data_IF_811399214915
#
_entry.id   IF_811399214915
#
_cell.length_a   1.000
_cell.length_b   1.000
_cell.length_c   1.000
_cell.angle_alpha   90.00
_cell.angle_beta   90.00
_cell.angle_gamma   90.00
#
_symmetry.space_group_name_H-M   'P 1'
#
loop_
_entity.id
_entity.type
_entity.pdbx_description
1 polymer ?
#
# COMPACT_ATOMS: atom_id res chain seq x y z
N UNK A 1 -19.30 -52.22 1.52
CA UNK A 1 -19.55 -51.29 2.13
C UNK A 1 -18.45 -50.43 3.06
N UNK A 2 -18.21 -49.43 1.92
CA UNK A 2 -17.07 -48.69 2.68
C UNK A 2 -16.30 -47.47 2.05
N UNK A 3 -16.97 -47.67 0.53
CA UNK A 3 -16.22 -46.61 -0.30
C UNK A 3 -16.75 -45.22 -0.69
N UNK A 4 -18.18 -45.35 -0.32
CA UNK A 4 -19.36 -43.99 -0.51
C UNK A 4 -18.72 -42.65 -0.11
N UNK A 5 -18.55 -42.93 1.16
CA UNK A 5 -18.22 -41.67 2.29
C UNK A 5 -17.02 -40.74 2.28
N UNK A 6 -16.16 -41.38 1.51
CA UNK A 6 -15.00 -40.31 1.32
C UNK A 6 -14.92 -39.17 0.04
N UNK A 7 -15.32 -39.44 -1.03
CA UNK A 7 -16.10 -38.65 -1.77
C UNK A 7 -16.98 -37.24 -0.95
N UNK A 8 -17.68 -37.42 -0.26
CA UNK A 8 -18.68 -36.57 -0.24
C UNK A 8 -18.27 -35.49 0.97
N UNK A 9 -16.85 -35.73 1.93
CA UNK A 9 -16.26 -35.28 2.95
C UNK A 9 -15.23 -34.11 2.01
N UNK A 10 -14.23 -34.72 1.13
CA UNK A 10 -13.60 -34.17 -0.22
C UNK A 10 -14.10 -33.15 -0.71
N UNK A 11 -15.67 -33.36 -1.51
CA UNK A 11 -16.29 -32.24 -2.09
C UNK A 11 -17.01 -31.22 -1.30
N UNK A 12 -17.19 -31.32 0.10
CA UNK A 12 -17.64 -30.42 0.44
C UNK A 12 -16.48 -29.26 1.15
N UNK A 13 -15.55 -29.90 1.61
CA UNK A 13 -14.28 -29.29 2.33
C UNK A 13 -13.88 -28.11 0.65
N UNK A 14 -14.36 -28.84 0.00
CA UNK A 14 -14.32 -27.62 -1.16
C UNK A 14 -15.37 -26.51 -1.58
N UNK A 15 -16.54 -26.55 -1.15
CA UNK A 15 -17.44 -25.51 -1.52
C UNK A 15 -17.63 -24.32 -0.51
N UNK A 16 -16.58 -24.65 0.65
CA UNK A 16 -17.33 -23.34 1.82
C UNK A 16 -15.49 -22.30 1.37
N UNK A 17 -15.65 -21.19 0.70
CA UNK A 17 -14.88 -20.41 0.68
C UNK A 17 -14.93 -19.85 1.65
N UNK A 18 -13.92 -19.69 2.52
CA UNK A 18 -13.45 -19.32 3.99
C UNK A 18 -13.70 -17.41 3.78
N UNK A 19 -12.77 -17.57 2.14
CA UNK A 19 -12.00 -16.22 2.18
C UNK A 19 -12.97 -15.32 1.73
N UNK A 20 -14.53 -15.90 1.00
CA UNK A 20 -15.04 -14.92 0.34
C UNK A 20 -15.66 -13.59 1.10
N UNK A 21 -15.77 -13.02 2.20
CA UNK A 21 -15.51 -11.76 2.97
C UNK A 21 -14.44 -11.27 2.88
N UNK A 22 -13.44 -12.02 2.67
CA UNK A 22 -11.84 -10.92 3.14
C UNK A 22 -11.25 -10.28 1.92
N UNK A 23 -11.36 -8.63 2.42
CA UNK A 23 -11.02 -8.49 1.65
C UNK A 23 -9.37 -9.27 0.52
N UNK A 24 -9.62 -8.46 -1.18
CA UNK A 24 -9.07 -9.20 -1.61
C UNK A 24 -8.80 -10.80 -1.50
N UNK A 25 -9.89 -11.38 -0.69
CA UNK A 25 -9.49 -12.96 -1.14
C UNK A 25 -8.54 -13.34 -0.70
N UNK A 26 -7.87 -13.10 0.40
CA UNK A 26 -6.83 -13.38 1.00
C UNK A 26 -7.00 -13.06 2.93
N UNK A 27 -6.05 -13.59 3.78
CA UNK A 27 -6.58 -13.52 5.38
C UNK A 27 -5.57 -12.34 5.68
N UNK A 28 -6.36 -11.72 6.71
CA UNK A 28 -5.52 -10.64 6.71
C UNK A 28 -4.17 -10.62 6.82
N UNK A 29 -3.64 -11.17 7.50
CA UNK A 29 -1.81 -11.62 7.83
C UNK A 29 -1.32 -11.46 6.45
N UNK A 30 -1.59 -12.60 5.42
CA UNK A 30 -1.35 -12.78 4.54
C UNK A 30 -1.03 -11.39 3.24
N UNK A 31 -2.57 -11.00 3.55
CA UNK A 31 -2.60 -9.13 3.15
C UNK A 31 -1.58 -8.45 3.80
N UNK A 32 -1.60 -8.11 4.90
CA UNK A 32 -0.19 -7.23 5.39
C UNK A 32 1.21 -7.67 4.66
N UNK A 33 1.28 -8.93 4.99
CA UNK A 33 2.89 -9.26 4.32
C UNK A 33 3.07 -8.78 3.18
N UNK A 34 2.20 -9.08 1.92
CA UNK A 34 2.16 -9.27 0.69
C UNK A 34 2.53 -7.82 0.36
N UNK A 35 1.57 -6.78 0.90
CA UNK A 35 1.13 -4.89 0.37
C UNK A 35 1.90 -4.55 1.24
N UNK A 36 2.77 -5.00 2.66
CA UNK A 36 3.78 -3.98 2.73
C UNK A 36 5.16 -4.43 2.12
N UNK A 37 5.08 -5.48 1.28
CA UNK A 37 6.54 -6.14 0.90
C UNK A 37 6.33 -5.46 -0.38
N UNK A 38 5.33 -5.64 -1.33
CA UNK A 38 5.26 -4.75 -2.23
C UNK A 38 5.09 -3.27 -2.26
N UNK A 39 4.77 -2.76 -1.49
CA UNK A 39 4.73 -1.12 -0.89
C UNK A 39 6.29 -1.05 -0.79
N UNK A 40 6.82 -1.75 -0.45
CA UNK A 40 8.60 -1.57 -0.03
C UNK A 40 9.20 -1.39 -1.41
N UNK A 41 8.92 -2.47 -2.33
CA UNK A 41 9.39 -2.68 -3.53
C UNK A 41 8.97 -1.25 -4.15
N UNK A 42 7.97 -0.86 -4.60
CA UNK A 42 7.48 0.34 -5.02
C UNK A 42 8.17 1.80 -4.30
N UNK A 43 7.99 1.58 -3.21
CA UNK A 43 8.95 3.03 -2.68
C UNK A 43 10.77 2.58 -2.54
N UNK A 44 11.15 1.71 -2.72
CA UNK A 44 12.40 1.38 -3.12
C UNK A 44 12.72 2.24 -4.79
N UNK A 45 11.76 1.91 -5.74
CA UNK A 45 11.98 2.21 -7.00
C UNK A 45 12.09 3.69 -7.07
N UNK A 46 10.67 3.81 -6.33
CA UNK A 46 10.84 5.85 -6.33
C UNK A 46 12.36 6.38 -6.11
N UNK A 47 12.01 5.61 -4.45
CA UNK A 47 13.03 6.62 -3.99
C UNK A 47 14.39 6.22 -4.63
N UNK A 48 14.96 5.58 -4.91
CA UNK A 48 16.11 5.33 -5.69
C UNK A 48 16.13 5.87 -7.36
N UNK A 49 15.54 6.23 -8.07
CA UNK A 49 14.78 7.18 -9.18
C UNK A 49 15.39 8.35 -8.33
N UNK A 50 14.11 8.98 -7.71
CA UNK A 50 14.91 10.20 -7.36
C UNK A 50 15.90 10.61 -6.76
N UNK A 51 16.75 9.65 -6.00
CA UNK A 51 17.75 9.90 -5.51
C UNK A 51 19.03 9.81 -7.15
N UNK A 52 18.90 9.10 -7.64
CA UNK A 52 19.97 9.34 -9.34
C UNK A 52 20.11 10.73 -9.08
N UNK A 53 18.59 11.00 -9.74
CA UNK A 53 18.39 12.37 -10.18
C UNK A 53 18.75 13.19 -10.10
N UNK A 54 18.45 13.19 -8.58
CA UNK A 54 19.33 14.26 -7.59
C UNK A 54 20.62 14.26 -7.54
N UNK A 55 21.10 13.40 -7.49
CA UNK A 55 22.96 13.43 -7.41
C UNK A 55 23.50 13.67 -8.69
N UNK A 56 22.88 13.29 -9.79
CA UNK A 56 23.03 13.79 -10.87
C UNK A 56 23.77 15.34 -11.36
N UNK A 57 21.98 15.58 -11.30
CA UNK A 57 22.25 16.84 -11.28
C UNK A 57 23.31 17.89 -9.99
N UNK A 58 23.01 17.36 -8.61
CA UNK A 58 24.18 17.88 -7.83
C UNK A 58 25.67 17.81 -8.64
N UNK A 59 25.66 16.46 -9.11
CA UNK A 59 27.34 16.41 -9.37
C UNK A 59 27.64 17.27 -10.57
N UNK A 60 26.86 17.41 -11.81
CA UNK A 60 27.13 18.54 -12.74
C UNK A 60 27.09 19.55 -12.36
N UNK A 61 26.27 20.34 -11.37
CA UNK A 61 26.68 21.81 -10.86
C UNK A 61 27.81 21.69 -10.18
N UNK A 62 28.26 20.64 -9.21
CA UNK A 62 29.87 21.16 -8.60
C UNK A 62 30.87 20.66 -9.40
N UNK A 63 30.43 19.56 -10.70
CA UNK A 63 31.80 19.65 -11.43
C UNK A 63 31.39 20.69 -12.99
N UNK A 64 30.83 21.20 -12.76
CA UNK A 64 30.11 22.24 -14.80
C UNK A 64 31.36 22.83 -14.26
N UNK A 65 32.33 23.43 -13.33
CA UNK A 65 33.49 24.52 -13.71
C UNK A 65 34.91 23.33 -14.22
N UNK A 66 34.71 22.20 -13.84
CA UNK A 66 35.52 21.47 -13.98
C UNK A 66 35.57 19.92 -14.89
N UNK A 67 35.24 20.76 -16.07
CA UNK A 67 35.16 19.40 -17.29
C UNK A 67 36.40 19.33 -17.87
N UNK A 68 36.56 17.81 -18.15
CA UNK A 68 38.40 17.19 -18.23
C UNK A 68 38.08 17.48 -19.50
N UNK A 69 39.48 18.02 -19.62
CA UNK A 69 40.26 18.19 -21.58
C UNK A 69 40.10 17.38 -22.17
N UNK A 70 40.71 15.91 -21.80
CA UNK A 70 41.02 14.80 -21.66
C UNK A 70 39.98 14.02 -22.27
N UNK A 71 40.28 12.77 -23.32
CA UNK A 71 39.14 11.30 -22.99
C UNK A 71 39.86 10.29 -22.24
N UNK A 72 40.54 10.08 -21.42
CA UNK A 72 41.06 9.74 -20.43
C UNK A 72 40.04 10.41 -19.34
N UNK A 73 40.51 11.73 -19.00
CA UNK A 73 39.27 12.19 -18.13
C UNK A 73 37.98 11.95 -18.03
N UNK A 74 37.63 11.75 -19.07
CA UNK A 74 35.83 11.47 -19.33
C UNK A 74 35.44 10.57 -18.92
N UNK A 75 36.76 9.31 -19.33
CA UNK A 75 36.13 8.16 -18.47
C UNK A 75 36.10 8.16 -17.02
N UNK A 76 37.04 9.23 -16.59
CA UNK A 76 36.93 8.84 -15.21
C UNK A 76 35.88 9.95 -14.36
N UNK A 77 35.50 10.90 -15.21
CA UNK A 77 34.21 11.43 -14.65
C UNK A 77 33.03 11.13 -14.60
N UNK A 78 32.58 9.97 -15.88
CA UNK A 78 31.82 9.37 -15.65
C UNK A 78 31.85 8.23 -14.61
N UNK A 79 32.55 7.43 -14.79
CA UNK A 79 33.07 6.61 -13.49
C UNK A 79 32.71 7.40 -12.39
N UNK A 80 32.95 8.28 -11.89
CA UNK A 80 32.60 8.92 -10.65
C UNK A 80 31.34 9.50 -10.68
N UNK A 81 30.83 9.94 -11.58
CA UNK A 81 29.26 10.29 -11.72
C UNK A 81 28.79 8.80 -10.97
N UNK A 82 28.76 8.07 -11.69
CA UNK A 82 27.95 6.50 -12.27
C UNK A 82 28.26 6.56 -10.49
N UNK A 83 29.29 5.91 -9.77
CA UNK A 83 29.01 5.76 -8.52
C UNK A 83 28.75 6.52 -7.48
N UNK A 84 28.38 7.72 -7.86
CA UNK A 84 28.19 8.75 -6.88
C UNK A 84 26.46 8.65 -7.03
N UNK A 85 26.17 8.77 -7.98
CA UNK A 85 24.49 8.36 -8.36
C UNK A 85 23.99 7.22 -7.95
N UNK A 86 24.74 5.99 -7.86
CA UNK A 86 24.36 4.40 -7.81
C UNK A 86 23.99 4.62 -6.11
N UNK A 87 25.45 5.54 -5.55
CA UNK A 87 25.28 5.35 -3.92
C UNK A 87 24.27 6.20 -3.28
N UNK A 88 24.00 6.88 -3.63
CA UNK A 88 22.59 8.09 -3.63
C UNK A 88 21.37 7.70 -3.87
N UNK A 89 21.11 6.81 -4.76
CA UNK A 89 20.20 5.94 -5.18
C UNK A 89 19.97 4.55 -4.13
N UNK A 90 20.67 4.08 -4.12
CA UNK A 90 20.36 2.88 -3.20
C UNK A 90 20.12 3.33 -1.42
N UNK A 91 20.89 4.55 -1.49
CA UNK A 91 20.51 5.00 -0.32
C UNK A 91 19.12 5.60 0.56
N UNK A 92 18.99 6.38 -0.74
CA UNK A 92 17.64 6.92 -1.32
C UNK A 92 16.06 6.09 -0.80
N UNK A 93 16.45 5.03 -1.87
CA UNK A 93 15.83 3.85 -1.71
C UNK A 93 15.35 3.14 -0.97
N UNK A 94 16.31 2.70 -0.38
CA UNK A 94 16.66 1.84 1.28
C UNK A 94 15.72 2.93 1.92
N UNK A 95 15.87 4.05 2.19
CA UNK A 95 14.86 4.81 3.18
C UNK A 95 13.05 4.82 2.87
N UNK A 96 12.99 5.10 1.75
CA UNK A 96 12.16 5.43 0.98
C UNK A 96 11.29 3.80 0.94
N UNK A 97 12.00 3.36 0.46
CA UNK A 97 10.98 1.49 1.08
C UNK A 97 10.45 0.99 2.32
N UNK A 98 11.34 1.28 3.26
CA UNK A 98 10.93 1.60 5.13
C UNK A 98 9.99 2.33 5.26
N UNK A 99 10.23 3.69 4.78
CA UNK A 99 8.89 4.67 4.65
C UNK A 99 7.83 4.33 4.34
N UNK A 100 7.72 3.54 3.02
CA UNK A 100 6.37 2.89 2.23
C UNK A 100 6.04 2.09 2.76
N UNK A 101 7.02 0.94 3.52
CA UNK A 101 6.20 -0.58 3.89
C UNK A 101 5.47 0.11 5.77
N UNK A 102 6.35 0.95 5.92
CA UNK A 102 5.80 1.54 7.86
C UNK A 102 4.06 1.56 7.24
N UNK A 103 4.24 2.89 6.33
CA UNK A 103 2.43 3.49 6.22
C UNK A 103 1.88 2.38 5.75
N UNK A 104 2.55 1.65 4.43
CA UNK A 104 1.50 0.47 3.99
C UNK A 104 0.87 -0.56 5.44
N UNK A 105 1.78 -1.14 6.15
CA UNK A 105 1.78 -2.14 7.32
C UNK A 105 1.18 -1.32 8.33
N UNK A 106 0.94 0.10 8.51
CA UNK A 106 0.21 0.37 9.87
C UNK A 106 -1.28 0.69 9.56
N UNK A 107 -1.50 0.91 7.82
CA UNK A 107 -2.20 1.47 7.23
C UNK A 107 -3.23 -0.40 7.32
N UNK A 108 -2.97 -1.34 6.79
CA UNK A 108 -3.77 -2.23 6.78
C UNK A 108 -3.78 -2.61 7.98
N UNK A 109 -2.99 -2.91 9.12
CA UNK A 109 -2.83 -2.88 10.46
C UNK A 109 -4.28 -1.93 11.26
N UNK A 110 -4.52 -0.83 10.76
CA UNK A 110 -5.73 -0.02 11.29
C UNK A 110 -6.46 -0.65 10.90
N UNK A 111 -6.82 -1.01 9.58
CA UNK A 111 -8.16 -1.36 8.76
C UNK A 111 -8.64 -2.95 9.60
N UNK A 112 -7.73 -3.64 9.66
CA UNK A 112 -7.74 -5.32 10.31
C UNK A 112 -8.17 -4.83 12.07
N UNK A 113 -7.18 -3.59 12.59
CA UNK A 113 -8.05 -3.23 14.03
C UNK A 113 -9.45 -2.91 14.35
N UNK A 114 -9.91 -2.07 13.35
CA UNK A 114 -11.37 -1.73 12.70
C UNK A 114 -12.38 -2.73 12.74
N UNK A 115 -12.01 -3.26 11.92
CA UNK A 115 -12.87 -4.76 11.42
C UNK A 115 -12.80 -5.78 12.98
N UNK A 116 -11.73 -5.87 13.56
CA UNK A 116 -11.70 -6.96 14.70
C UNK A 116 -12.48 -6.23 15.76
N UNK A 117 -12.53 -4.59 16.25
CA UNK A 117 -13.38 -3.93 17.19
C UNK A 117 -14.54 -3.73 16.73
N UNK A 118 -15.20 -4.01 15.57
CA UNK A 118 -16.78 -4.37 14.94
C UNK A 118 -17.06 -5.64 14.86
N UNK A 119 -16.39 -6.62 15.60
CA UNK A 119 -16.93 -7.86 15.45
C UNK A 119 -17.05 -8.62 13.84
N UNK A 120 -15.98 -8.20 13.22
CA UNK A 120 -15.19 -8.45 11.71
C UNK A 120 -16.28 -8.23 10.42
N UNK A 121 -16.70 -7.47 10.75
CA UNK A 121 -17.90 -6.57 9.71
C UNK A 121 -16.76 -5.91 8.76
N UNK A 122 -16.47 -6.22 7.61
CA UNK A 122 -15.53 -5.73 6.76
C UNK A 122 -16.55 -4.63 5.82
N UNK A 123 -15.97 -3.13 5.98
CA UNK A 123 -17.08 -2.16 4.69
C UNK A 123 -15.79 -0.81 4.74
N UNK A 124 -16.57 -0.82 3.46
CA UNK A 124 -15.36 0.80 3.32
C UNK A 124 -15.48 1.81 4.15
N UNK A 125 -15.78 1.72 5.47
CA UNK A 125 -16.11 3.04 6.54
C UNK A 125 -14.95 2.18 7.49
N UNK A 126 -14.56 1.26 7.20
CA UNK A 126 -13.08 0.88 8.45
C UNK A 126 -12.23 1.41 7.64
N UNK A 127 -12.16 1.01 6.36
CA UNK A 127 -10.93 2.01 5.23
C UNK A 127 -10.95 2.97 5.21
N UNK A 128 -12.19 4.28 5.15
CA UNK A 128 -11.99 5.15 5.34
C UNK A 128 -11.43 6.02 6.48
N UNK A 129 -11.90 5.19 7.71
CA UNK A 129 -11.27 5.34 8.87
C UNK A 129 -10.16 5.44 9.19
N UNK A 130 -9.82 4.39 8.48
CA UNK A 130 -7.88 3.85 8.96
C UNK A 130 -7.11 5.22 7.82
N UNK A 131 -7.76 5.82 6.22
CA UNK A 131 -7.47 6.10 5.89
C UNK A 131 -6.91 7.52 6.88
N UNK A 132 -8.20 8.44 7.33
CA UNK A 132 -8.49 9.51 7.64
C UNK A 132 -7.42 9.70 8.97
N UNK A 133 -7.38 9.01 9.55
CA UNK A 133 -6.37 8.21 11.28
C UNK A 133 -4.95 8.30 10.45
N UNK A 134 -4.25 7.33 9.62
CA UNK A 134 -3.11 7.56 8.49
C UNK A 134 -2.89 8.87 8.36
N UNK A 135 -3.92 9.01 7.56
CA UNK A 135 -3.43 10.86 7.12
C UNK A 135 -3.14 11.80 8.17
N UNK A 136 -4.07 12.07 9.57
CA UNK A 136 -3.97 12.73 10.49
C UNK A 136 -2.79 12.59 11.26
N UNK A 137 -2.36 11.04 11.63
CA UNK A 137 -1.08 11.11 12.00
C UNK A 137 0.17 11.72 11.21
N UNK A 138 0.14 11.28 9.99
CA UNK A 138 1.08 11.94 9.06
C UNK A 138 1.22 13.26 9.09
N UNK A 139 0.04 13.87 9.07
CA UNK A 139 -0.29 15.47 9.41
C UNK A 139 0.63 16.15 11.04
N UNK A 140 -0.07 15.63 11.24
CA UNK A 140 0.56 15.53 13.32
C UNK A 140 2.28 15.78 13.57
N UNK A 141 2.87 14.35 12.64
CA UNK A 141 3.98 14.29 12.83
C UNK A 141 4.93 15.36 12.01
N UNK A 142 4.94 15.72 10.64
CA UNK A 142 5.07 16.77 9.58
C UNK A 142 4.95 18.10 9.90
N UNK A 143 4.38 18.65 11.30
CA UNK A 143 4.25 20.29 11.30
C UNK A 143 3.59 21.12 10.46
N UNK A 144 2.68 20.46 9.01
CA UNK A 144 2.02 21.17 8.08
C UNK A 144 1.42 22.67 8.20
N UNK A 145 1.34 23.16 7.77
CA UNK A 145 0.54 24.13 7.44
C UNK A 145 -0.95 23.91 7.48
N UNK A 146 -1.73 25.04 8.43
CA UNK A 146 -3.44 24.40 8.40
C UNK A 146 -4.30 24.04 7.48
N UNK A 147 -3.58 25.02 6.25
CA UNK A 147 -4.19 24.90 4.66
C UNK A 147 -4.01 23.95 4.16
N UNK A 148 -2.79 23.12 3.81
CA UNK A 148 -1.94 22.01 3.36
C UNK A 148 -2.56 20.49 4.24
N UNK A 149 -2.05 20.61 5.74
CA UNK A 149 -3.13 19.97 6.82
C UNK A 149 -4.83 19.21 5.82
N UNK A 150 -5.72 20.47 6.27
CA UNK A 150 -6.98 20.37 5.20
C UNK A 150 -7.09 19.50 4.16
N UNK A 151 -6.24 20.14 3.26
CA UNK A 151 -6.31 19.80 1.84
C UNK A 151 -5.95 17.76 2.06
N UNK A 152 -4.69 17.72 2.70
CA UNK A 152 -4.01 16.39 2.70
C UNK A 152 -4.89 15.29 3.35
N UNK A 153 -5.67 15.90 4.26
CA UNK A 153 -6.62 15.11 5.36
C UNK A 153 -7.95 14.81 4.30
N UNK A 154 -8.58 15.79 3.80
CA UNK A 154 -9.98 15.50 2.79
C UNK A 154 -9.25 14.68 1.67
N UNK A 155 -7.97 14.42 0.74
CA UNK A 155 -7.72 13.90 -0.41
C UNK A 155 -7.24 12.20 0.49
N UNK A 156 -6.50 12.19 1.43
CA UNK A 156 -6.42 10.96 2.21
C UNK A 156 -7.51 10.26 2.22
N UNK A 157 -8.89 10.87 2.73
CA UNK A 157 -10.21 10.49 3.16
C UNK A 157 -10.82 9.94 1.51
N UNK A 158 -10.96 11.00 1.10
CA UNK A 158 -11.40 10.59 -0.10
C UNK A 158 -11.01 9.63 -1.29
N UNK A 159 -9.30 8.90 -0.75
CA UNK A 159 -8.52 7.97 -1.78
C UNK A 159 -9.04 6.53 -0.89
N UNK A 160 -9.54 6.74 0.35
CA UNK A 160 -9.71 5.92 1.50
C UNK A 160 -10.66 5.37 1.24
N UNK A 161 -11.96 6.38 0.67
CA UNK A 161 -13.27 5.87 0.39
C UNK A 161 -13.41 5.91 -0.95
N UNK A 162 -12.41 5.71 -2.04
CA UNK A 162 -12.34 5.20 -3.09
C UNK A 162 -11.96 3.70 -3.07
N UNK A 163 -11.13 3.51 -2.56
CA UNK A 163 -10.32 2.17 -2.19
C UNK A 163 -11.79 1.06 -1.35
N UNK A 164 -12.24 1.79 -0.22
CA UNK A 164 -13.06 0.94 0.62
C UNK A 164 -14.33 0.67 -0.23
N UNK A 165 -14.65 1.39 -1.20
CA UNK A 165 -16.14 0.97 -2.28
C UNK A 165 -15.33 -0.10 -3.30
N UNK A 166 -13.91 0.27 -3.99
CA UNK A 166 -13.47 -0.75 -5.00
C UNK A 166 -13.54 -2.28 -3.93
N UNK A 167 -12.80 -2.30 -3.18
CA UNK A 167 -13.08 -3.36 -1.72
C UNK A 167 -14.43 -4.03 -2.04
N UNK A 168 -14.90 -3.28 -1.66
CA UNK A 168 -16.57 -3.57 -1.25
C UNK A 168 -17.37 -4.60 -2.65
N UNK A 169 -17.28 -3.46 -3.70
CA UNK A 169 -17.52 -3.82 -4.96
C UNK A 169 -16.59 -5.30 -5.43
N UNK A 170 -15.56 -5.35 -5.39
CA UNK A 170 -14.89 -6.52 -5.12
C UNK A 170 -15.25 -7.49 -4.48
N UNK A 171 -15.69 -7.03 -2.96
CA UNK A 171 -16.50 -8.80 -2.43
C UNK A 171 -17.92 -9.39 -3.06
N UNK A 172 -18.80 -7.68 -3.24
CA UNK A 172 -19.65 -8.49 -4.18
C UNK A 172 -19.93 -8.92 -5.20
N UNK A 173 -19.24 -8.72 -6.01
CA UNK A 173 -18.38 -9.78 -7.65
C UNK A 173 -18.09 -10.87 -6.85
N UNK A 174 -17.88 -11.40 -5.69
CA UNK A 174 -17.87 -13.05 -5.12
C UNK A 174 -19.12 -13.59 -4.35
N UNK A 175 -20.26 -12.78 -4.22
CA UNK A 175 -21.16 -13.09 -3.38
C UNK A 175 -20.76 -13.15 -2.31
N UNK A 176 -19.61 -12.14 -1.54
CA UNK A 176 -19.95 -12.33 -0.20
C UNK A 176 -20.45 -11.27 0.66
N UNK A 177 -20.28 -11.15 2.05
CA UNK A 177 -21.64 -10.44 2.50
C UNK A 177 -20.81 -9.53 3.25
N UNK A 178 -22.24 -8.31 2.34
CA UNK A 178 -22.14 -6.70 3.11
C UNK A 178 -23.35 -6.43 3.51
N UNK A 179 -23.04 -6.02 5.09
CA UNK A 179 -23.88 -5.51 6.06
C UNK A 179 -25.21 -4.68 5.14
N UNK A 180 -24.99 -3.70 4.82
CA UNK A 180 -25.23 -2.76 3.98
C UNK A 180 -26.64 -3.46 2.63
N UNK A 181 -25.80 -3.71 2.41
CA UNK A 181 -26.45 -4.45 0.94
C UNK A 181 -27.57 -5.66 1.04
N UNK A 182 -26.75 -6.48 2.56
CA UNK A 182 -28.35 -7.33 2.71
C UNK A 182 -29.22 -6.86 3.33
N UNK A 183 -29.22 -5.59 4.33
CA UNK A 183 -30.27 -4.61 4.18
C UNK A 183 -31.01 -4.13 3.96
N UNK A 184 -30.31 -3.79 2.49
CA UNK A 184 -31.08 -3.25 1.06
C UNK A 184 -31.89 -4.56 0.41
N UNK A 185 -31.37 -5.80 0.52
CA UNK A 185 -32.09 -6.71 -0.70
C UNK A 185 -32.68 -7.87 0.24
N UNK A 186 -33.12 -7.73 1.42
CA UNK A 186 -33.84 -8.32 2.35
C UNK A 186 -35.32 -7.55 2.26
N UNK A 187 -36.49 -8.04 1.73
CA UNK A 187 -37.67 -7.26 1.27
C UNK A 187 -38.12 -6.79 2.91
N UNK A 188 -38.90 -5.85 3.47
CA UNK A 188 -39.34 -5.88 4.41
C UNK A 188 -40.84 -6.67 4.75
N UNK A 189 -40.10 -7.90 5.65
CA UNK A 189 -40.95 -8.93 6.34
C UNK A 189 -41.45 -8.01 6.95
N UNK A 190 -42.28 -7.30 7.56
CA UNK A 190 -43.16 -6.90 8.37
C UNK A 190 -44.38 -7.54 8.11
#
# INVERSE_FOLDING_TARGET
>A
MSDTIQISVQETENKIDLRKNERFHMYPKDRIYALTITGAVIGGGVGFYDGIKLASLRYLIENGHRLPKTVGGWYFYHKKKNYVMLVSGVKAGLYQSLKYSSLIGCFFGLEYGFDYIRNNTVDFINTTCAASILTSVYVATHQLSPRQSRKLIFKGTAIGLGLGLIQDFLISQRNGRIWYLEKLTKPLQA
#
